data_IF_127850610973
#
_entry.id   IF_127850610973
#
_cell.length_a   1.000
_cell.length_b   1.000
_cell.length_c   1.000
_cell.angle_alpha   90.00
_cell.angle_beta   90.00
_cell.angle_gamma   90.00
#
_symmetry.space_group_name_H-M   'P 1'
#
loop_
_entity.id
_entity.type
_entity.pdbx_description
1 polymer ?
#
# COMPACT_ATOMS: atom_id res chain seq x y z
N UNK A 1 -6.61 -7.52 8.77
CA UNK A 1 -7.32 -6.35 8.31
C UNK A 1 -5.87 -4.96 8.77
N UNK A 2 -5.87 -5.15 10.60
CA UNK A 2 -4.91 -4.86 11.09
C UNK A 2 -3.41 -4.31 10.26
N UNK A 3 -2.78 -5.70 10.29
CA UNK A 3 -1.29 -6.06 9.78
C UNK A 3 -1.03 -5.19 8.16
N UNK A 4 -2.31 -5.11 7.46
CA UNK A 4 -2.33 -4.30 6.35
C UNK A 4 -2.36 -2.81 6.63
N UNK A 5 -2.99 -2.48 7.34
CA UNK A 5 -3.09 -0.83 7.53
C UNK A 5 -1.78 -0.55 8.11
N UNK A 6 -1.38 -1.04 9.29
CA UNK A 6 -0.34 -0.50 9.87
C UNK A 6 1.05 -0.28 8.70
N UNK A 7 1.58 -1.39 7.67
CA UNK A 7 1.84 -1.33 6.76
C UNK A 7 1.49 0.41 5.87
N UNK A 8 0.39 0.52 5.64
CA UNK A 8 0.00 1.65 4.62
C UNK A 8 0.01 3.13 5.45
N UNK A 9 -0.34 3.03 6.49
CA UNK A 9 0.10 4.14 7.52
C UNK A 9 1.71 4.15 7.78
N UNK A 10 2.60 3.33 7.56
CA UNK A 10 3.72 3.36 7.00
C UNK A 10 4.31 4.05 6.08
N UNK A 11 3.85 4.03 4.78
CA UNK A 11 3.69 4.20 3.49
C UNK A 11 3.61 5.60 3.06
N UNK A 12 1.87 6.00 3.71
CA UNK A 12 1.59 7.13 3.20
C UNK A 12 0.88 7.71 4.14
N UNK A 13 0.71 7.32 5.74
CA UNK A 13 -0.16 8.08 6.38
C UNK A 13 -1.81 7.89 6.58
N UNK A 14 -1.97 6.58 5.33
CA UNK A 14 -3.20 6.58 5.29
C UNK A 14 -3.66 7.18 4.21
N UNK A 15 -2.77 8.39 3.34
CA UNK A 15 -3.46 9.32 2.44
C UNK A 15 -3.11 8.74 1.01
N UNK A 16 -4.41 9.00 0.32
CA UNK A 16 -3.78 8.01 -1.14
C UNK A 16 -3.72 8.97 -2.16
N UNK A 17 -3.46 10.51 -2.14
CA UNK A 17 -2.96 11.21 -2.85
C UNK A 17 -1.67 11.48 -2.69
N UNK A 18 -0.63 11.11 -1.76
CA UNK A 18 0.48 11.60 -1.33
C UNK A 18 1.87 10.87 -2.43
N UNK A 19 2.59 11.69 -2.44
CA UNK A 19 3.80 11.54 -3.44
C UNK A 19 5.16 11.48 -2.49
N UNK A 20 6.09 10.70 -2.65
CA UNK A 20 7.17 10.44 -2.10
C UNK A 20 7.80 11.87 -1.07
N UNK A 21 7.45 11.92 -0.40
CA UNK A 21 8.74 12.93 0.58
C UNK A 21 7.26 13.72 1.29
N UNK A 22 6.29 13.22 1.06
CA UNK A 22 5.10 13.59 1.65
C UNK A 22 4.18 15.07 0.64
N UNK A 23 4.51 15.26 -0.01
CA UNK A 23 3.67 16.29 -0.68
C UNK A 23 1.84 15.52 -1.66
N UNK A 24 1.04 16.08 -1.13
CA UNK A 24 -0.48 15.90 -1.42
C UNK A 24 -0.47 16.53 -3.42
N UNK A 25 -1.31 15.86 -4.24
CA UNK A 25 -1.66 16.56 -4.80
C UNK A 25 -1.30 15.41 -5.74
N UNK A 26 -1.53 15.66 -7.23
CA UNK A 26 -1.28 15.07 -8.52
C UNK A 26 0.18 14.16 -8.55
N UNK A 27 -0.02 12.91 -8.90
CA UNK A 27 1.14 12.08 -9.00
C UNK A 27 2.31 13.24 -9.67
N UNK A 28 3.86 13.04 -9.33
CA UNK A 28 4.60 13.19 -10.17
C UNK A 28 5.03 12.41 -11.43
N UNK A 29 5.43 12.96 -12.61
CA UNK A 29 5.89 12.83 -13.47
C UNK A 29 6.82 11.65 -13.46
N UNK A 30 7.50 11.42 -12.58
CA UNK A 30 8.60 10.72 -12.68
C UNK A 30 8.46 9.42 -12.44
N UNK A 31 8.42 7.77 -13.41
CA UNK A 31 7.65 6.74 -12.52
C UNK A 31 9.22 5.92 -12.27
N UNK A 32 10.34 6.43 -12.01
CA UNK A 32 11.07 5.79 -11.57
C UNK A 32 10.85 4.02 -10.31
N UNK A 33 11.65 3.25 -10.26
CA UNK A 33 11.13 2.40 -9.72
C UNK A 33 12.09 2.53 -8.39
N UNK A 34 11.96 3.28 -7.43
CA UNK A 34 13.00 3.46 -6.46
C UNK A 34 12.21 4.15 -5.55
N UNK A 35 13.27 4.87 -4.51
CA UNK A 35 12.67 5.17 -2.89
C UNK A 35 12.48 6.42 -2.61
N UNK A 36 12.39 7.73 -4.13
CA UNK A 36 12.28 8.73 -4.80
C UNK A 36 11.36 9.70 -5.36
N UNK A 37 10.64 8.05 -5.69
CA UNK A 37 9.09 8.35 -6.65
C UNK A 37 7.95 7.42 -6.52
N UNK A 38 7.90 7.16 -4.85
CA UNK A 38 6.89 6.61 -4.55
C UNK A 38 5.00 7.57 -5.06
N UNK A 39 4.21 6.78 -4.80
CA UNK A 39 2.86 7.48 -4.83
C UNK A 39 1.55 7.06 -4.34
N UNK A 40 0.59 7.49 -3.66
CA UNK A 40 0.00 6.98 -3.33
C UNK A 40 -0.31 5.72 -2.00
N UNK A 41 -1.46 5.49 -1.71
CA UNK A 41 -1.80 4.48 -0.21
C UNK A 41 -0.65 3.46 -0.27
N UNK A 42 -0.24 2.75 -1.03
CA UNK A 42 0.85 1.69 -0.84
C UNK A 42 2.12 2.65 -1.34
N UNK A 43 2.49 3.82 -1.61
CA UNK A 43 3.64 4.41 -2.09
C UNK A 43 4.48 3.41 -3.51
N UNK A 44 3.46 3.26 -4.27
CA UNK A 44 3.96 2.39 -5.81
C UNK A 44 4.72 3.40 -6.39
N UNK A 45 5.83 2.41 -6.36
CA UNK A 45 7.21 3.26 -7.87
C UNK A 45 6.84 2.37 -9.15
N UNK A 46 7.81 2.89 -9.78
CA UNK A 46 8.13 2.36 -10.87
C UNK A 46 6.35 2.03 -11.55
N UNK A 47 6.43 0.83 -12.53
CA UNK A 47 5.20 -0.08 -13.23
C UNK A 47 4.01 0.18 -12.06
N UNK A 48 3.70 0.17 -11.05
CA UNK A 48 2.97 -0.03 -10.22
C UNK A 48 2.63 1.57 -9.87
N UNK A 49 3.02 2.10 -10.04
CA UNK A 49 2.15 3.44 -10.13
C UNK A 49 1.88 4.27 -11.11
N UNK A 50 2.51 3.45 -12.47
CA UNK A 50 1.93 4.15 -13.75
C UNK A 50 0.46 3.17 -13.69
N UNK A 51 0.23 1.90 -13.05
CA UNK A 51 -0.53 0.34 -13.03
C UNK A 51 -2.06 1.92 -11.72
N UNK A 52 -1.81 1.97 -11.18
CA UNK A 52 -2.90 3.31 -10.78
C UNK A 52 -3.08 4.21 -11.25
N UNK A 53 -3.10 4.79 -11.65
CA UNK A 53 -2.60 6.04 -12.91
C UNK A 53 -3.73 5.26 -13.52
N UNK A 54 -3.28 3.92 -14.34
CA UNK A 54 -4.08 3.53 -15.46
C UNK A 54 -5.31 3.27 -15.08
N UNK A 55 -5.42 2.46 -14.14
CA UNK A 55 -6.42 2.20 -13.12
C UNK A 55 -7.91 3.46 -13.12
N UNK A 56 -7.28 4.64 -12.49
CA UNK A 56 -7.66 5.23 -12.27
C UNK A 56 -8.29 6.06 -13.69
N UNK A 57 -7.71 6.23 -14.72
CA UNK A 57 -8.40 6.42 -15.92
C UNK A 57 -9.29 5.82 -16.61
N UNK A 58 -8.86 4.54 -16.59
CA UNK A 58 -10.10 3.38 -17.47
C UNK A 58 -11.32 3.12 -16.39
N UNK A 59 -11.17 3.79 -14.80
CA UNK A 59 -12.40 3.55 -14.22
C UNK A 59 -13.35 4.81 -13.75
N UNK A 60 -12.77 6.28 -14.28
CA UNK A 60 -13.09 7.34 -14.26
C UNK A 60 -13.10 8.09 -13.31
N UNK A 61 -12.21 7.35 -12.46
CA UNK A 61 -11.21 8.13 -10.99
C UNK A 61 -10.37 9.16 -10.89
N UNK A 62 -10.45 9.81 -10.17
CA UNK A 62 -8.47 10.88 -9.95
C UNK A 62 -7.78 10.13 -9.47
N UNK A 63 -6.78 9.74 -10.12
CA UNK A 63 -5.40 9.25 -9.42
C UNK A 63 -5.01 9.30 -8.06
N UNK A 64 -5.06 8.63 -7.09
CA UNK A 64 -4.58 8.75 -5.60
C UNK A 64 -5.86 9.28 -4.75
N UNK A 65 -7.33 8.63 -5.37
CA UNK A 65 -8.59 8.82 -4.52
C UNK A 65 -8.86 7.54 -4.20
N UNK A 66 -9.76 7.52 -3.11
CA UNK A 66 -9.54 6.13 -2.16
C UNK A 66 -9.96 4.87 -3.22
N UNK A 67 -11.27 5.43 -3.99
CA UNK A 67 -11.55 4.49 -5.04
C UNK A 67 -10.42 3.40 -5.95
N UNK A 68 -9.40 4.34 -6.35
CA UNK A 68 -8.59 4.16 -7.75
C UNK A 68 -7.04 3.36 -6.47
N UNK A 69 -7.12 3.83 -5.43
CA UNK A 69 -6.12 2.99 -4.83
C UNK A 69 -6.24 1.62 -4.42
N UNK A 70 -7.96 1.53 -3.67
CA UNK A 70 -8.16 0.23 -3.30
C UNK A 70 -8.71 -0.47 -4.56
N UNK A 71 -9.44 0.10 -5.30
CA UNK A 71 -9.56 -0.61 -7.10
C UNK A 71 -7.69 -1.19 -7.62
N UNK A 72 -7.36 -0.50 -7.69
CA UNK A 72 -6.27 -1.18 -8.08
C UNK A 72 -4.97 -2.02 -7.03
N UNK A 73 -5.32 -1.97 -6.08
CA UNK A 73 -4.59 -2.65 -4.46
C UNK A 73 -5.52 -4.18 -5.19
N UNK A 74 -6.83 -4.30 -4.93
CA UNK A 74 -7.66 -5.28 -5.61
C UNK A 74 -7.22 -5.76 -6.53
N UNK A 75 -7.35 -5.07 -7.85
CA UNK A 75 -6.63 -5.38 -9.07
C UNK A 75 -5.63 -6.28 -8.64
N UNK A 76 -4.25 -6.08 -8.58
CA UNK A 76 -2.64 -6.36 -8.14
C UNK A 76 -3.16 -7.83 -7.19
N UNK A 77 -4.28 -7.75 -6.05
CA UNK A 77 -4.07 -8.93 -5.41
C UNK A 77 -4.96 -10.16 -5.90
N UNK A 78 -5.95 -9.54 -6.56
CA UNK A 78 -6.62 -11.16 -7.25
C UNK A 78 -5.92 -11.50 -9.00
N UNK A 79 -4.37 -10.69 -8.69
CA UNK A 79 -3.89 -10.89 -10.19
C UNK A 79 -2.37 -11.56 -9.63
N UNK A 80 -1.21 -10.90 -9.83
CA UNK A 80 0.09 -10.80 -9.27
C UNK A 80 0.66 -11.29 -7.67
N UNK A 81 -0.60 -10.90 -6.82
CA UNK A 81 0.08 -10.43 -5.80
C UNK A 81 -1.29 -11.57 -4.70
N UNK A 82 -2.18 -12.60 -5.63
CA UNK A 82 -2.96 -13.02 -5.28
C UNK A 82 -2.58 -14.00 -4.04
N UNK A 83 -1.54 -14.83 -4.13
CA UNK A 83 -1.15 -15.54 -2.84
C UNK A 83 -0.97 -14.90 -1.68
N UNK A 84 -0.78 -13.29 -1.53
CA UNK A 84 -0.51 -12.20 -0.20
C UNK A 84 -2.18 -12.80 0.55
N UNK A 85 -3.36 -12.83 -0.54
CA UNK A 85 -4.55 -12.71 0.78
C UNK A 85 -4.79 -14.24 1.30
N UNK A 86 -4.12 -15.64 0.36
CA UNK A 86 -3.50 -17.22 0.74
C UNK A 86 -2.90 -16.80 2.14
N UNK A 87 -1.75 -16.08 2.06
CA UNK A 87 -0.60 -16.10 3.48
C UNK A 87 -1.08 -15.45 4.60
N UNK A 88 -1.93 -14.00 4.35
CA UNK A 88 -2.82 -13.60 5.57
C UNK A 88 -3.83 -14.23 5.87
N UNK A 89 -4.19 -14.82 5.29
CA UNK A 89 -5.82 -16.23 6.18
C UNK A 89 -4.85 -17.38 7.00
N UNK A 90 -3.38 -17.51 6.91
CA UNK A 90 -3.29 -17.96 7.61
C UNK A 90 -2.19 -17.32 8.61
N UNK A 91 -2.27 -16.23 9.26
CA UNK A 91 -2.00 -14.96 10.46
C UNK A 91 -2.49 -15.58 11.35
N UNK A 92 -2.44 -15.25 12.47
CA UNK A 92 -2.63 -15.37 13.79
C UNK A 92 -2.67 -13.94 14.68
N UNK A 93 -2.08 -12.77 13.91
CA UNK A 93 -2.06 -11.98 15.31
C UNK A 93 -1.41 -10.52 13.76
N UNK A 94 -1.66 -9.22 14.45
CA UNK A 94 -1.67 -8.19 13.40
C UNK A 94 -0.29 -8.17 12.88
N UNK A 95 0.95 -8.47 13.61
CA UNK A 95 2.14 -8.29 13.44
C UNK A 95 2.53 -9.41 12.64
N UNK A 96 2.12 -10.64 12.74
CA UNK A 96 2.36 -11.64 11.28
C UNK A 96 1.44 -11.12 9.90
N UNK A 97 0.22 -10.13 10.31
CA UNK A 97 -0.36 -9.70 9.27
C UNK A 97 0.53 -8.67 8.52
N UNK A 98 1.28 -8.11 9.48
CA UNK A 98 1.74 -7.07 8.89
C UNK A 98 3.12 -7.06 8.13
N UNK A 99 3.69 -8.28 8.90
CA UNK A 99 5.10 -9.15 8.39
C UNK A 99 4.49 -9.80 6.67
N UNK A 100 3.41 -10.09 6.68
CA UNK A 100 3.13 -11.11 5.29
C UNK A 100 2.57 -9.84 4.09
N UNK A 101 1.99 -8.66 4.43
CA UNK A 101 1.94 -7.80 3.42
C UNK A 101 3.22 -6.96 3.30
N UNK A 102 4.03 -6.48 4.04
CA UNK A 102 5.09 -6.33 3.71
C UNK A 102 5.97 -6.88 2.71
N UNK A 103 6.41 -8.35 3.44
CA UNK A 103 7.19 -9.29 2.22
C UNK A 103 6.51 -9.77 0.99
N UNK A 104 5.47 -9.77 0.89
CA UNK A 104 4.66 -10.40 -0.05
C UNK A 104 4.17 -8.84 -1.02
N UNK A 105 3.52 -8.14 -0.49
CA UNK A 105 2.86 -7.03 -1.23
C UNK A 105 3.72 -5.77 -1.19
N UNK A 106 3.95 -5.21 -0.26
CA UNK A 106 5.09 -3.76 -0.56
C UNK A 106 6.38 -4.21 -0.52
N UNK A 107 6.72 -5.32 -0.76
CA UNK A 107 8.50 -5.84 -0.59
C UNK A 107 9.19 -4.27 -0.49
N UNK A 108 9.51 -3.70 0.66
CA UNK A 108 10.10 -2.68 1.43
C UNK A 108 11.32 -2.87 1.30
N UNK A 109 11.80 -2.03 0.50
CA UNK A 109 13.84 -2.19 0.53
C UNK A 109 14.38 -2.51 2.32
N UNK A 110 13.73 -1.07 3.20
CA UNK A 110 14.32 -1.06 4.35
C UNK A 110 12.51 -0.74 5.31
N UNK A 111 12.51 -1.83 5.77
CA UNK A 111 10.53 -2.24 5.56
C UNK A 111 10.62 -1.54 7.26
N UNK A 112 11.42 -0.98 8.06
CA UNK A 112 11.16 -0.44 9.13
C UNK A 112 9.85 -1.14 10.32
N UNK A 113 9.78 -2.44 10.24
CA UNK A 113 8.50 -3.58 11.13
C UNK A 113 8.40 -3.14 12.26
N UNK A 114 9.26 -2.48 12.84
CA UNK A 114 8.82 -2.23 14.20
C UNK A 114 7.69 -0.99 14.17
N UNK A 115 7.33 0.10 13.46
CA UNK A 115 6.97 0.58 13.17
C UNK A 115 5.59 0.16 12.78
N UNK A 116 5.82 -0.54 12.00
CA UNK A 116 4.54 -1.37 10.86
C UNK A 116 3.58 -2.45 11.79
N UNK A 117 4.23 -3.23 12.88
CA UNK A 117 3.79 -3.72 13.74
C UNK A 117 3.45 -2.62 14.78
N UNK A 118 3.68 -1.51 15.39
CA UNK A 118 3.19 -0.93 16.69
C UNK A 118 1.92 -0.39 16.07
N UNK A 119 2.09 0.45 14.25
CA UNK A 119 0.91 0.59 13.76
C UNK A 119 -0.32 -0.62 13.73
N UNK A 120 0.06 -1.75 13.48
CA UNK A 120 -0.97 -3.05 12.92
C UNK A 120 -1.68 -3.18 14.96
N UNK A 121 -0.93 -3.18 15.41
CA UNK A 121 -0.77 -3.55 16.87
C UNK A 121 -2.24 -2.20 17.67
N UNK A 122 -2.01 -1.00 16.90
CA UNK A 122 -2.50 0.35 17.61
C UNK A 122 -4.14 -0.29 16.94
N UNK A 123 -4.03 -0.35 15.19
CA UNK A 123 -5.60 -0.64 14.81
C UNK A 123 -6.08 -1.73 15.20
N UNK A 124 -5.34 -2.87 15.83
CA UNK A 124 -6.07 -4.08 16.08
C UNK A 124 -6.71 -3.20 18.03
N UNK A 125 -6.12 -2.73 18.81
CA UNK A 125 -6.63 -2.37 19.91
C UNK A 125 -8.00 -1.38 19.65
N UNK A 126 -7.84 -0.78 18.70
CA UNK A 126 -9.28 -0.17 18.32
C UNK A 126 -9.94 -0.22 17.80
N UNK A 127 -10.22 -2.14 17.89
CA UNK A 127 -10.83 -2.85 17.36
C UNK A 127 -11.14 -3.63 15.70
N UNK A 128 -10.21 -3.33 15.03
CA UNK A 128 -9.77 -3.24 13.67
C UNK A 128 -8.76 -4.81 13.19
#
# INVERSE_FOLDING_TARGET
MAGVLGNLQQESGLQGDVNQGGATGAPSSDDADDNENGWGLAQWGGARKEGEIQYADENNESPGSLQANLGYMDQELEGPYSQTITALKGTSSPDQAAQVWDEDYEQATDPQMSNRDQYAQQFYSEGL
#
